data_IF_574209277498
#
_entry.id   IF_574209277498
#
_cell.length_a   1.000
_cell.length_b   1.000
_cell.length_c   1.000
_cell.angle_alpha   90.00
_cell.angle_beta   90.00
_cell.angle_gamma   90.00
#
_symmetry.space_group_name_H-M   'P 1'
#
loop_
_entity.id
_entity.type
_entity.pdbx_description
1 polymer ?
#
# COMPACT_ATOMS: atom_id res chain seq x y z
N UNK A 1 -5.64 -17.62 -3.24
CA UNK A 1 -5.26 -16.83 -2.76
C UNK A 1 -4.17 -16.05 -3.21
N UNK A 2 -4.50 -14.63 -3.61
CA UNK A 2 -3.74 -14.17 -4.76
C UNK A 2 -3.15 -12.71 -3.83
N UNK A 3 -1.87 -12.56 -4.51
CA UNK A 3 -1.28 -11.28 -4.24
C UNK A 3 -1.73 -10.00 -5.06
N UNK A 4 -1.89 -8.74 -5.04
CA UNK A 4 -2.31 -7.90 -5.94
C UNK A 4 -1.54 -6.75 -5.33
N UNK A 5 -1.22 -5.93 -6.54
CA UNK A 5 -0.30 -4.67 -6.22
C UNK A 5 -0.95 -3.08 -7.12
N UNK A 6 -1.38 -2.36 -6.48
CA UNK A 6 -1.61 -1.25 -6.31
C UNK A 6 -0.01 -0.62 -6.61
N UNK A 7 0.40 0.60 -7.64
CA UNK A 7 1.75 1.15 -7.71
C UNK A 7 1.46 2.80 -8.54
N UNK A 8 2.45 3.16 -8.01
CA UNK A 8 2.36 4.48 -8.95
C UNK A 8 3.61 4.81 -9.67
N UNK A 9 3.71 3.81 -9.93
CA UNK A 9 5.27 3.40 -11.28
C UNK A 9 5.44 2.16 -11.87
N UNK A 10 5.16 2.31 -13.34
CA UNK A 10 5.07 1.37 -14.45
C UNK A 10 6.63 0.35 -14.09
N UNK A 11 7.44 0.83 -13.24
CA UNK A 11 8.93 0.03 -13.59
C UNK A 11 8.77 -0.72 -12.16
N UNK A 12 8.05 -0.61 -11.34
CA UNK A 12 7.48 -1.37 -10.16
C UNK A 12 6.44 -2.32 -10.53
N UNK A 13 5.61 -1.91 -11.25
CA UNK A 13 4.01 -2.74 -11.57
C UNK A 13 5.10 -3.75 -12.67
N UNK A 14 6.05 -3.46 -13.53
CA UNK A 14 6.47 -4.69 -14.67
C UNK A 14 7.36 -5.85 -13.59
N UNK A 15 8.08 -5.28 -12.93
CA UNK A 15 8.50 -6.14 -11.87
C UNK A 15 8.04 -7.02 -11.10
N UNK A 16 6.94 -6.27 -10.68
CA UNK A 16 5.77 -7.22 -9.66
C UNK A 16 5.49 -8.78 -10.40
N UNK A 17 5.06 -7.92 -11.95
CA UNK A 17 4.20 -9.02 -12.56
C UNK A 17 5.11 -9.90 -13.27
N UNK A 18 6.70 -9.30 -13.48
CA UNK A 18 7.19 -10.41 -13.97
C UNK A 18 7.62 -11.82 -12.55
N UNK A 19 7.42 -11.44 -11.65
CA UNK A 19 7.00 -12.33 -10.09
C UNK A 19 5.67 -13.36 -10.19
N UNK A 20 4.54 -12.76 -10.46
CA UNK A 20 3.56 -13.37 -10.75
C UNK A 20 2.40 -12.51 -9.82
N UNK A 21 2.56 -11.25 -9.87
CA UNK A 21 1.89 -10.63 -9.36
C UNK A 21 1.17 -9.62 -9.92
N UNK A 22 0.17 -9.93 -9.96
CA UNK A 22 -0.78 -8.75 -10.96
C UNK A 22 -1.20 -7.50 -10.20
N UNK A 23 -1.80 -6.36 -10.88
CA UNK A 23 -2.09 -5.13 -10.33
C UNK A 23 -2.07 -4.24 -11.48
N UNK A 24 -2.54 -2.96 -10.99
CA UNK A 24 -2.30 -2.23 -11.67
C UNK A 24 -1.66 -0.62 -11.23
N UNK A 25 -1.32 0.59 -12.19
CA UNK A 25 -0.78 1.80 -12.23
C UNK A 25 -1.49 2.57 -12.00
N UNK A 26 -1.47 3.65 -10.57
CA UNK A 26 -2.65 4.28 -10.17
C UNK A 26 -1.86 6.01 -10.49
N UNK A 27 -1.94 7.02 -10.14
CA UNK A 27 -1.37 8.35 -9.64
C UNK A 27 -2.54 9.24 -9.56
N UNK A 28 -3.47 9.04 -9.38
CA UNK A 28 -4.63 10.13 -8.82
C UNK A 28 -5.27 9.64 -7.90
N UNK A 29 -5.78 10.38 -6.41
CA UNK A 29 -6.58 9.53 -5.90
C UNK A 29 -7.96 8.98 -5.97
N UNK A 30 -8.71 9.44 -7.17
CA UNK A 30 -9.91 8.82 -7.67
C UNK A 30 -9.02 7.33 -8.32
N UNK A 31 -8.21 7.59 -8.83
CA UNK A 31 -8.01 6.12 -9.61
C UNK A 31 -7.59 5.15 -8.50
N UNK A 32 -6.90 5.85 -7.57
CA UNK A 32 -6.90 4.77 -6.21
C UNK A 32 -7.96 3.94 -5.44
N UNK A 33 -8.61 4.69 -5.44
CA UNK A 33 -10.16 4.78 -4.29
C UNK A 33 -10.86 3.77 -5.16
N UNK A 34 -10.78 3.72 -6.69
CA UNK A 34 -11.66 2.73 -7.24
C UNK A 34 -10.81 1.43 -7.55
N UNK A 35 -9.50 1.50 -7.65
CA UNK A 35 -8.71 0.45 -7.07
C UNK A 35 -8.88 -0.33 -6.21
N UNK A 36 -8.89 0.38 -4.78
CA UNK A 36 -9.15 -0.40 -3.78
C UNK A 36 -10.49 -0.87 -3.85
N UNK A 37 -11.41 -0.26 -4.45
CA UNK A 37 -13.01 -0.59 -3.88
C UNK A 37 -13.03 -2.06 -5.10
N UNK A 38 -12.64 -2.14 -6.32
CA UNK A 38 -11.92 -3.63 -7.02
C UNK A 38 -11.57 -4.40 -6.36
N UNK A 39 -10.23 -4.36 -5.55
CA UNK A 39 -9.59 -5.18 -4.76
C UNK A 39 -10.16 -5.22 -3.84
N UNK A 40 -11.46 -4.94 -2.66
CA UNK A 40 -12.54 -4.96 -1.86
C UNK A 40 -13.34 -5.85 -2.08
N UNK A 41 -13.95 -5.75 -3.87
CA UNK A 41 -14.83 -6.87 -4.64
C UNK A 41 -14.48 -8.19 -4.59
N UNK A 42 -13.35 -8.66 -4.99
CA UNK A 42 -12.29 -9.61 -5.34
C UNK A 42 -11.70 -10.51 -3.91
N UNK A 43 -12.69 -11.20 -2.96
CA UNK A 43 -12.59 -12.43 -2.23
C UNK A 43 -11.31 -12.89 -1.91
N UNK A 44 -11.08 -12.95 -3.42
CA UNK A 44 -9.65 -14.43 -3.60
C UNK A 44 -8.65 -13.53 -3.13
N UNK A 45 -8.11 -12.09 -3.33
CA UNK A 45 -7.37 -11.51 -2.61
C UNK A 45 -6.95 -11.24 -1.37
N UNK A 46 -5.71 -11.85 -0.96
CA UNK A 46 -5.43 -11.98 0.04
C UNK A 46 -4.73 -10.73 0.83
N UNK A 47 -4.08 -10.34 0.09
CA UNK A 47 -2.68 -9.52 0.03
C UNK A 47 -2.34 -8.21 -0.84
N UNK A 48 -3.04 -7.07 -0.69
CA UNK A 48 -2.64 -5.96 -1.18
C UNK A 48 -1.41 -5.03 -0.74
N UNK A 49 -0.79 -5.09 -2.01
CA UNK A 49 0.58 -4.80 -2.17
C UNK A 49 0.06 -3.10 -2.38
N UNK A 50 0.65 -1.94 -1.52
CA UNK A 50 0.91 -0.34 -2.13
C UNK A 50 1.78 0.16 -2.12
N UNK A 51 2.45 0.85 -3.17
CA UNK A 51 3.55 1.56 -2.93
C UNK A 51 3.19 2.64 -1.79
N UNK A 52 4.57 2.95 -0.75
CA UNK A 52 4.58 4.16 -0.05
C UNK A 52 4.56 5.41 -0.22
N UNK A 53 4.51 5.87 -1.47
CA UNK A 53 3.95 7.07 -2.20
C UNK A 53 2.26 7.54 -1.80
N UNK A 54 1.72 6.20 -1.96
CA UNK A 54 0.40 6.47 -1.26
C UNK A 54 -0.15 6.86 0.12
N UNK A 55 0.56 6.07 0.84
CA UNK A 55 0.28 6.55 2.53
C UNK A 55 1.35 7.47 2.79
N UNK A 56 1.91 8.36 1.60
CA UNK A 56 2.61 9.55 2.14
C UNK A 56 1.62 10.77 1.60
N UNK A 57 0.79 10.42 0.17
CA UNK A 57 0.01 11.52 -0.33
C UNK A 57 -1.29 11.24 0.21
N UNK A 58 -2.04 10.23 0.76
CA UNK A 58 -3.26 9.76 1.00
C UNK A 58 -3.37 9.04 2.44
N UNK A 59 -2.92 9.74 3.75
CA UNK A 59 -2.70 9.04 4.93
C UNK A 59 -3.50 8.80 5.66
N UNK A 60 -4.94 9.81 5.20
CA UNK A 60 -6.18 9.29 6.05
C UNK A 60 -6.92 8.47 5.28
N UNK A 61 -6.48 8.43 4.05
CA UNK A 61 -7.89 7.26 3.20
C UNK A 61 -6.45 6.07 3.76
N UNK A 62 -6.04 5.73 3.71
CA UNK A 62 -4.83 4.32 3.77
C UNK A 62 -4.86 3.85 4.95
N UNK A 63 -5.11 5.01 6.20
CA UNK A 63 -5.17 4.57 7.38
C UNK A 63 -6.43 4.29 8.06
N UNK A 64 -7.62 4.82 7.55
CA UNK A 64 -8.88 4.43 7.68
C UNK A 64 -9.09 2.63 7.06
N UNK A 65 -8.60 2.71 5.73
CA UNK A 65 -8.32 1.35 5.27
C UNK A 65 -7.87 0.31 6.20
N UNK A 66 -6.86 0.44 7.22
CA UNK A 66 -6.24 -0.31 7.64
C UNK A 66 -6.73 -0.40 8.76
N UNK A 67 -7.84 0.45 9.51
CA UNK A 67 -8.74 0.50 10.61
C UNK A 67 -9.96 -0.79 10.62
N UNK A 68 -10.38 -0.82 9.49
CA UNK A 68 -11.97 -1.08 9.49
C UNK A 68 -12.26 -2.34 8.71
N UNK A 69 -10.78 -2.67 7.64
CA UNK A 69 -10.70 -3.66 7.72
C UNK A 69 -9.81 -4.88 8.09
N UNK A 70 -10.43 -6.27 7.91
CA UNK A 70 -9.27 -7.26 8.62
C UNK A 70 -8.64 -8.26 7.17
N UNK A 71 -9.45 -8.10 5.60
CA UNK A 71 -8.56 -9.04 4.70
C UNK A 71 -9.38 -7.89 3.69
N UNK A 72 -8.19 -7.51 2.34
CA UNK A 72 -6.76 -7.87 2.15
C UNK A 72 -6.09 -7.61 3.88
N UNK A 73 -4.83 -8.56 3.74
CA UNK A 73 -3.70 -7.66 4.75
C UNK A 73 -2.90 -6.21 3.46
N UNK A 74 -3.02 -5.31 4.19
CA UNK A 74 -2.77 -4.36 3.31
C UNK A 74 -0.79 -4.61 3.98
N UNK A 75 -0.18 -4.31 2.90
CA UNK A 75 1.63 -4.49 2.99
C UNK A 75 1.91 -3.02 1.83
N UNK A 76 2.12 -2.03 2.78
CA UNK A 76 3.57 -1.22 2.17
C UNK A 76 4.85 -1.60 1.43
N UNK A 77 5.11 -1.61 0.22
CA UNK A 77 6.26 -1.51 -0.09
C UNK A 77 6.97 -0.61 -1.00
N UNK A 78 8.40 -0.08 -0.91
CA UNK A 78 8.90 0.86 -1.77
C UNK A 78 8.89 1.01 -3.40
N UNK A 79 8.65 1.92 -4.09
CA UNK A 79 8.91 1.66 -5.41
C UNK A 79 10.48 1.26 -5.85
N UNK A 80 10.63 1.62 -7.15
CA UNK A 80 11.73 1.06 -7.96
C UNK A 80 12.91 1.77 -7.46
N UNK A 81 12.88 3.04 -6.66
CA UNK A 81 13.93 3.94 -6.27
C UNK A 81 14.23 3.68 -4.52
N UNK A 82 13.50 2.71 -4.02
CA UNK A 82 13.71 1.87 -3.03
C UNK A 82 13.13 2.91 -1.70
N UNK A 83 13.22 2.88 -0.29
CA UNK A 83 12.15 3.34 0.39
C UNK A 83 12.38 4.93 0.50
N UNK A 84 11.04 5.29 0.45
CA UNK A 84 10.94 7.16 0.85
C UNK A 84 11.11 6.96 2.66
N UNK A 85 10.91 5.79 3.47
CA UNK A 85 11.30 5.88 4.98
C UNK A 85 12.68 6.34 5.62
N UNK A 86 12.03 7.25 6.61
CA UNK A 86 13.30 7.16 7.12
C UNK A 86 14.09 6.20 8.45
N UNK A 87 15.46 5.87 9.01
CA UNK A 87 15.69 5.20 9.54
C UNK A 87 15.20 4.34 10.61
N UNK A 88 14.58 5.40 11.56
CA UNK A 88 13.61 5.06 12.78
C UNK A 88 12.33 4.98 12.35
N UNK A 89 11.94 4.60 11.45
CA UNK A 89 10.47 4.42 10.87
C UNK A 89 9.51 3.79 11.82
N UNK A 90 10.07 2.46 12.41
CA UNK A 90 9.41 1.66 13.00
C UNK A 90 9.33 2.16 14.68
N UNK A 91 10.15 3.10 15.10
CA UNK A 91 10.38 3.33 15.94
C UNK A 91 9.48 5.04 16.00
N UNK A 92 9.19 5.61 14.75
CA UNK A 92 8.44 6.25 14.88
C UNK A 92 6.66 6.67 14.60
N UNK A 93 6.67 5.12 14.05
CA UNK A 93 5.11 4.63 14.44
C UNK A 93 4.97 4.50 15.30
N UNK A 94 5.60 3.53 16.47
CA UNK A 94 5.71 3.25 17.31
C UNK A 94 5.01 4.50 18.72
N UNK A 95 6.15 5.58 18.45
CA UNK A 95 5.18 6.74 19.43
C UNK A 95 4.51 7.68 18.34
N UNK A 96 4.18 7.73 17.29
CA UNK A 96 2.56 8.05 17.10
C UNK A 96 1.72 7.49 17.58
N UNK A 97 1.53 6.09 17.22
CA UNK A 97 0.16 5.40 17.51
C UNK A 97 0.13 5.39 18.98
N UNK A 98 1.52 5.15 20.41
CA UNK A 98 1.23 5.18 21.56
C UNK A 98 1.18 6.90 22.12
N UNK A 99 1.29 7.90 21.35
CA UNK A 99 1.57 9.60 21.68
C UNK A 99 2.87 9.68 22.70
N UNK A 100 3.50 9.01 22.80
CA UNK A 100 4.90 9.07 23.02
C UNK A 100 6.21 9.62 22.56
N UNK A 101 6.76 10.60 23.46
CA UNK A 101 7.99 10.90 22.49
C UNK A 101 9.04 9.86 23.54
N UNK A 102 9.68 9.07 22.47
CA UNK A 102 11.00 7.99 22.98
C UNK A 102 12.34 9.13 22.69
#
# INVERSE_FOLDING_TARGET
>A
MKLFLISDNIDTYTGMRLAGVEGVVVHERQELLDALDAVFADKEIGILLLTEKFSRDFPEDINQLKLDRRLPLIVEIPDRHGTGRKPNFITDYVNEAIGLKL
#
